data_IF_703934181963
#
_entry.id   IF_703934181963
#
_cell.length_a   1.000
_cell.length_b   1.000
_cell.length_c   1.000
_cell.angle_alpha   90.00
_cell.angle_beta   90.00
_cell.angle_gamma   90.00
#
_symmetry.space_group_name_H-M   'P 1'
#
loop_
_entity.id
_entity.type
_entity.pdbx_description
1 polymer ?
#
# COMPACT_ATOMS: atom_id res chain seq x y z
N UNK A 1 -19.03 9.18 14.88
CA UNK A 1 -18.51 8.00 14.59
C UNK A 1 -17.07 8.50 14.35
N UNK A 2 -16.11 8.28 14.51
CA UNK A 2 -14.84 8.25 14.78
C UNK A 2 -14.28 7.61 13.25
N UNK A 3 -13.88 8.38 12.02
CA UNK A 3 -13.70 8.43 10.90
C UNK A 3 -12.21 7.49 10.56
N UNK A 4 -12.11 6.27 9.95
CA UNK A 4 -10.77 5.64 10.10
C UNK A 4 -9.68 6.64 9.31
N UNK A 5 -8.66 6.83 9.38
CA UNK A 5 -7.85 7.55 8.24
C UNK A 5 -6.99 6.94 8.71
N UNK A 6 -6.54 6.38 7.11
CA UNK A 6 -4.57 5.92 6.79
C UNK A 6 -4.13 6.79 6.27
N UNK A 7 -2.62 6.77 6.36
CA UNK A 7 -1.61 7.54 5.67
C UNK A 7 -0.77 6.54 4.91
N UNK A 8 -1.14 6.62 4.06
CA UNK A 8 -0.08 5.86 2.81
C UNK A 8 1.50 6.69 2.17
N UNK A 9 2.20 5.97 2.19
CA UNK A 9 3.60 6.55 1.96
C UNK A 9 4.03 5.65 0.72
N UNK A 10 5.25 6.23 0.10
CA UNK A 10 5.79 5.45 -1.08
C UNK A 10 6.91 4.02 -0.45
N UNK A 11 6.47 3.52 -0.68
CA UNK A 11 8.04 1.77 -1.07
C UNK A 11 7.37 0.58 -1.57
N UNK A 12 5.21 0.54 -1.75
CA UNK A 12 4.96 -0.40 -1.27
C UNK A 12 3.93 -1.08 -2.22
N UNK A 13 3.74 -1.55 -3.24
CA UNK A 13 2.78 -1.83 -4.18
C UNK A 13 1.86 -2.25 -3.04
N UNK A 14 0.59 -2.34 -3.54
CA UNK A 14 -1.35 -2.24 -3.12
C UNK A 14 -0.85 -3.62 -2.13
N UNK A 15 -0.17 -4.59 -2.01
CA UNK A 15 -0.10 -5.90 -1.40
C UNK A 15 1.10 -6.18 0.01
N UNK A 16 2.03 -5.40 0.40
CA UNK A 16 3.17 -5.72 1.19
C UNK A 16 3.58 -4.95 2.17
N UNK A 17 2.84 -4.22 3.16
CA UNK A 17 4.13 -3.62 4.15
C UNK A 17 3.34 -4.13 5.81
N UNK A 18 3.76 -3.31 6.77
CA UNK A 18 2.94 -3.66 8.02
C UNK A 18 2.60 -2.41 8.61
N UNK A 19 1.47 -2.45 8.99
CA UNK A 19 0.93 -1.20 9.42
C UNK A 19 0.61 -0.77 10.94
N UNK A 20 0.81 0.12 11.62
CA UNK A 20 1.10 1.00 12.79
C UNK A 20 0.01 1.62 13.10
N UNK A 21 -0.60 1.51 14.38
CA UNK A 21 -1.66 2.07 15.04
C UNK A 21 -1.34 3.69 15.65
N UNK A 22 -1.74 4.20 15.56
CA UNK A 22 -1.48 6.03 16.16
C UNK A 22 -2.70 6.37 16.79
N UNK A 23 -2.81 6.24 18.26
CA UNK A 23 -4.41 7.03 18.75
C UNK A 23 -4.98 5.87 19.98
N UNK A 24 -4.39 5.17 20.04
CA UNK A 24 -5.16 4.32 21.36
C UNK A 24 -5.12 5.31 21.97
N UNK A 25 -6.41 5.57 23.09
CA UNK A 25 -5.98 5.73 24.64
C UNK A 25 -5.28 4.58 25.09
N UNK A 26 -4.17 4.99 26.18
CA UNK A 26 -3.75 3.64 26.97
C UNK A 26 -5.08 3.52 27.40
N UNK A 27 -5.83 2.10 26.76
CA UNK A 27 -6.29 1.41 27.68
C UNK A 27 -5.47 0.96 28.68
N UNK A 28 -5.70 2.01 30.07
CA UNK A 28 -5.39 0.69 31.24
C UNK A 28 -5.76 -0.24 30.82
N UNK A 29 -4.59 -1.39 30.58
CA UNK A 29 -4.39 -2.79 31.23
C UNK A 29 -5.09 -2.65 32.12
N UNK A 30 -6.32 -3.36 32.39
CA UNK A 30 -7.05 -3.82 34.22
C UNK A 30 -5.63 -4.09 34.77
N UNK A 31 -4.76 -3.53 35.87
CA UNK A 31 -3.93 -3.67 36.53
C UNK A 31 -5.02 -4.78 37.22
N UNK A 32 -4.87 -6.05 37.05
CA UNK A 32 -4.80 -7.24 38.21
C UNK A 32 -5.06 -6.03 39.56
N UNK A 33 -6.18 -6.56 40.11
CA UNK A 33 -6.51 -5.68 41.48
C UNK A 33 -6.19 -7.07 42.66
N UNK A 34 -4.47 -6.76 42.35
CA UNK A 34 -3.60 -7.55 43.20
C UNK A 34 -4.23 -7.07 44.94
N UNK A 35 -4.78 -6.09 44.76
CA UNK A 35 -5.18 -5.94 46.12
C UNK A 35 -6.06 -6.29 46.63
N UNK A 36 -7.01 -6.63 45.92
CA UNK A 36 -8.32 -7.75 45.93
C UNK A 36 -8.71 -8.80 46.65
N UNK A 37 -7.58 -9.61 45.56
CA UNK A 37 -7.19 -11.36 46.10
C UNK A 37 -6.83 -11.51 47.40
N UNK A 38 -6.26 -10.29 48.44
CA UNK A 38 -5.62 -10.66 49.41
C UNK A 38 -6.26 -10.06 50.84
N UNK A 39 -7.45 -9.99 50.26
CA UNK A 39 -8.29 -9.63 51.88
C UNK A 39 -9.52 -11.06 51.75
N UNK A 40 -9.57 -11.80 50.92
CA UNK A 40 -10.63 -13.27 50.92
C UNK A 40 -10.01 -14.47 51.86
N UNK A 41 -8.52 -15.18 51.90
CA UNK A 41 -7.88 -15.99 52.14
C UNK A 41 -7.13 -15.95 53.56
N UNK A 42 -7.90 -16.24 54.58
CA UNK A 42 -7.05 -16.55 56.12
C UNK A 42 -5.73 -17.51 55.83
N UNK A 43 -5.05 -16.70 56.45
CA UNK A 43 -3.45 -17.69 56.91
C UNK A 43 -2.60 -18.59 56.32
N UNK A 44 -1.79 -18.34 55.78
CA UNK A 44 -0.86 -18.90 55.14
C UNK A 44 0.49 -18.17 55.27
N UNK A 45 2.06 -18.48 56.02
CA UNK A 45 3.05 -17.77 55.85
C UNK A 45 3.26 -17.84 54.85
N UNK A 46 3.14 -18.08 53.61
CA UNK A 46 4.18 -18.14 52.66
C UNK A 46 5.45 -17.38 52.03
N UNK A 47 6.61 -18.06 52.58
CA UNK A 47 7.87 -17.16 52.44
C UNK A 47 8.30 -16.71 51.31
N UNK A 48 8.30 -15.56 51.16
CA UNK A 48 8.82 -15.04 49.56
C UNK A 48 9.58 -15.57 48.96
N UNK A 49 10.72 -16.45 49.57
CA UNK A 49 12.07 -17.04 48.79
C UNK A 49 10.83 -17.68 47.94
N UNK A 50 10.14 -18.45 47.90
CA UNK A 50 9.60 -19.80 47.52
C UNK A 50 8.47 -19.12 46.02
N UNK A 51 8.10 -17.77 46.83
CA UNK A 51 7.12 -17.24 45.86
C UNK A 51 8.24 -17.21 44.23
N UNK A 52 9.53 -16.67 45.06
CA UNK A 52 10.19 -15.84 43.95
C UNK A 52 11.06 -17.03 43.27
N UNK A 53 11.38 -18.50 43.77
CA UNK A 53 11.42 -19.46 43.04
C UNK A 53 10.91 -20.26 42.14
N UNK A 54 9.67 -20.27 42.64
CA UNK A 54 8.82 -21.32 41.79
C UNK A 54 8.02 -21.01 40.76
N UNK A 55 7.56 -19.73 40.55
CA UNK A 55 6.70 -19.03 39.65
C UNK A 55 7.53 -18.80 38.20
N UNK A 56 9.11 -18.49 38.53
CA UNK A 56 10.24 -18.65 37.46
C UNK A 56 9.86 -20.58 36.75
N UNK A 57 10.23 -20.70 38.17
CA UNK A 57 10.65 -22.50 37.67
C UNK A 57 9.09 -22.88 37.06
N UNK A 58 7.65 -22.63 37.38
CA UNK A 58 6.85 -23.10 37.05
C UNK A 58 6.27 -22.41 35.72
N UNK A 59 6.59 -21.06 35.26
CA UNK A 59 6.59 -20.29 33.90
C UNK A 59 7.56 -21.09 32.72
N UNK A 60 8.68 -21.49 32.98
CA UNK A 60 9.78 -22.08 32.39
C UNK A 60 9.30 -22.75 32.19
N UNK A 61 8.90 -24.41 33.23
CA UNK A 61 8.15 -25.77 32.66
C UNK A 61 7.09 -25.43 31.83
N UNK A 62 6.47 -24.15 31.76
CA UNK A 62 4.83 -24.36 30.79
C UNK A 62 5.86 -23.46 29.21
N UNK A 63 6.47 -23.23 29.59
CA UNK A 63 7.29 -22.62 28.53
C UNK A 63 8.03 -23.27 27.59
N UNK A 64 8.62 -24.69 28.38
CA UNK A 64 9.51 -25.83 27.65
C UNK A 64 8.29 -26.69 27.86
N UNK A 65 6.93 -26.82 27.82
CA UNK A 65 6.40 -28.37 27.53
C UNK A 65 5.31 -27.88 26.29
N UNK A 66 5.31 -26.50 25.92
CA UNK A 66 4.84 -26.32 24.52
C UNK A 66 5.96 -26.54 23.07
N UNK A 67 7.22 -26.88 23.77
CA UNK A 67 8.10 -27.22 22.48
C UNK A 67 8.36 -28.83 21.78
N UNK A 68 7.56 -29.74 22.34
CA UNK A 68 7.62 -31.28 22.04
C UNK A 68 6.40 -32.04 21.05
N UNK A 69 5.35 -31.39 20.65
CA UNK A 69 4.22 -31.88 20.19
C UNK A 69 3.15 -30.86 18.83
N UNK A 70 3.63 -29.92 18.47
CA UNK A 70 3.26 -29.13 17.10
C UNK A 70 3.16 -30.64 16.30
N UNK A 71 2.19 -31.53 16.39
CA UNK A 71 1.34 -32.29 15.04
C UNK A 71 1.18 -30.54 13.96
N UNK A 72 2.55 -30.90 12.56
CA UNK A 72 2.67 -29.91 11.95
C UNK A 72 1.63 -30.48 10.93
N UNK A 73 0.16 -29.65 10.75
CA UNK A 73 -0.43 -29.96 9.89
C UNK A 73 -0.23 -29.22 8.44
N UNK A 74 0.69 -29.59 8.00
CA UNK A 74 1.18 -28.73 6.75
C UNK A 74 0.62 -30.01 5.44
N UNK A 75 0.02 -29.00 4.46
CA UNK A 75 -0.09 -29.71 3.09
C UNK A 75 1.15 -29.93 2.08
N UNK A 76 0.96 -31.10 1.93
CA UNK A 76 1.87 -31.44 0.73
C UNK A 76 1.75 -30.56 -0.43
N UNK A 77 2.87 -29.81 -0.78
CA UNK A 77 2.49 -29.06 -1.91
C UNK A 77 4.18 -28.97 -3.18
N UNK A 78 3.85 -29.14 -3.89
CA UNK A 78 4.57 -29.42 -5.00
C UNK A 78 5.21 -27.59 -5.31
N UNK A 79 6.22 -27.36 -5.11
CA UNK A 79 6.88 -25.91 -5.16
C UNK A 79 7.73 -25.97 -6.11
N UNK A 80 7.48 -26.14 -7.38
CA UNK A 80 8.71 -25.57 -8.44
C UNK A 80 9.58 -27.46 -8.31
N UNK A 81 8.89 -28.47 -8.27
CA UNK A 81 9.36 -29.84 -8.38
C UNK A 81 9.88 -30.23 -6.96
N UNK A 82 9.83 -29.54 -6.25
CA UNK A 82 10.42 -30.26 -5.23
C UNK A 82 9.01 -30.22 -3.93
N UNK A 83 8.95 -31.44 -3.02
CA UNK A 83 7.94 -31.29 -1.91
C UNK A 83 7.89 -30.17 -0.70
N UNK A 84 7.21 -29.12 -0.67
CA UNK A 84 7.19 -28.44 0.12
C UNK A 84 5.91 -28.58 1.57
N UNK A 85 6.05 -27.82 1.93
CA UNK A 85 4.74 -27.93 3.34
C UNK A 85 4.26 -26.34 3.36
N UNK A 86 2.97 -26.67 2.69
CA UNK A 86 1.98 -25.50 3.66
C UNK A 86 1.16 -25.34 4.69
N UNK A 87 1.61 -24.35 5.23
CA UNK A 87 0.55 -24.30 6.53
C UNK A 87 -0.75 -24.03 6.33
N UNK A 88 -2.14 -24.02 6.84
CA UNK A 88 -3.01 -23.63 6.58
C UNK A 88 -3.32 -23.20 8.25
N UNK A 89 -4.52 -21.99 8.22
CA UNK A 89 -4.87 -21.86 9.62
C UNK A 89 -5.88 -23.00 10.04
N UNK A 90 -5.74 -23.37 11.23
CA UNK A 90 -6.65 -24.38 11.50
C UNK A 90 -7.94 -24.11 12.01
N UNK A 91 -8.50 -22.53 12.04
CA UNK A 91 -9.87 -22.22 11.88
C UNK A 91 -10.70 -22.69 11.04
N UNK A 92 -10.22 -23.23 10.16
CA UNK A 92 -10.71 -23.83 8.40
C UNK A 92 -10.45 -24.44 8.06
N UNK A 93 -12.06 -25.70 7.56
CA UNK A 93 -11.60 -26.74 6.94
C UNK A 93 -10.72 -26.71 5.60
N UNK A 94 -11.21 -25.99 5.05
CA UNK A 94 -10.79 -25.24 3.54
C UNK A 94 -10.19 -24.22 3.51
N UNK A 95 -9.32 -23.94 2.39
CA UNK A 95 -8.52 -22.79 1.70
C UNK A 95 -10.10 -21.80 1.94
N UNK A 96 -9.60 -20.72 2.68
CA UNK A 96 -10.58 -19.23 2.21
C UNK A 96 -10.35 -19.00 0.38
N UNK A 97 -11.31 -18.85 -0.03
CA UNK A 97 -11.48 -18.23 -1.41
C UNK A 97 -11.74 -17.28 -0.79
N UNK A 98 -13.41 -16.33 -1.06
CA UNK A 98 -13.86 -14.93 -0.57
C UNK A 98 -14.80 -15.77 0.77
N UNK A 99 -14.93 -14.43 1.48
CA UNK A 99 -15.00 -13.37 2.97
C UNK A 99 -16.37 -13.22 2.28
N UNK A 100 -16.82 -12.74 1.20
CA UNK A 100 -17.82 -11.90 1.01
C UNK A 100 -18.83 -12.71 0.51
N UNK A 101 -19.80 -12.98 0.45
CA UNK A 101 -20.92 -13.45 -0.26
C UNK A 101 -21.09 -12.93 -1.50
N UNK A 102 -21.47 -14.00 -2.37
CA UNK A 102 -21.18 -13.67 -4.24
C UNK A 102 -20.75 -12.89 -4.78
N UNK A 103 -19.45 -12.34 -3.96
CA UNK A 103 -18.32 -11.74 -4.51
C UNK A 103 -17.15 -13.41 -5.17
N UNK A 104 -16.51 -12.84 -5.99
CA UNK A 104 -15.53 -14.28 -6.79
C UNK A 104 -14.39 -13.51 -7.54
N UNK A 105 -14.46 -12.28 -8.00
CA UNK A 105 -13.50 -11.32 -8.16
C UNK A 105 -13.24 -10.34 -7.87
N UNK A 106 -12.01 -9.48 -7.78
CA UNK A 106 -11.57 -8.16 -7.14
C UNK A 106 -12.47 -6.38 -7.29
N UNK A 107 -12.61 -6.76 -8.62
CA UNK A 107 -13.91 -5.77 -9.29
C UNK A 107 -15.02 -5.82 -8.12
N UNK A 108 -15.57 -7.49 -8.39
CA UNK A 108 -16.71 -7.27 -7.58
C UNK A 108 -16.66 -6.75 -6.09
N UNK A 109 -15.55 -7.33 -5.21
CA UNK A 109 -15.32 -7.10 -4.20
C UNK A 109 -15.08 -5.46 -3.81
N UNK A 110 -15.16 -4.36 -4.78
CA UNK A 110 -14.34 -3.03 -5.11
C UNK A 110 -15.77 -2.51 -5.19
N UNK A 111 -16.72 -3.09 -6.24
CA UNK A 111 -18.26 -2.78 -6.50
C UNK A 111 -18.64 -2.52 -5.25
N UNK A 112 -19.34 -4.01 -4.71
CA UNK A 112 -19.69 -3.81 -3.45
C UNK A 112 -19.29 -3.12 -2.25
N UNK A 113 -18.17 -2.67 -2.38
CA UNK A 113 -17.47 -2.02 -1.32
C UNK A 113 -18.00 -0.57 -1.48
N UNK A 114 -17.72 -0.20 -2.89
CA UNK A 114 -18.41 1.33 -2.96
C UNK A 114 -19.67 0.99 -2.80
N UNK A 115 -20.69 0.21 -3.30
CA UNK A 115 -22.15 0.33 -3.41
C UNK A 115 -22.56 0.68 -1.31
N UNK A 116 -21.87 -0.08 -0.90
CA UNK A 116 -21.44 0.05 0.88
C UNK A 116 -21.11 1.39 1.17
N UNK A 117 -20.28 2.11 0.85
CA UNK A 117 -19.88 3.07 1.33
C UNK A 117 -19.86 4.20 0.35
N UNK A 118 -20.88 4.18 -0.73
CA UNK A 118 -20.62 5.29 -1.67
C UNK A 118 -20.21 6.96 -1.17
N UNK A 119 -21.16 7.38 -0.06
CA UNK A 119 -20.58 8.44 0.30
C UNK A 119 -19.52 9.13 0.95
N UNK A 120 -19.03 7.59 1.53
CA UNK A 120 -17.81 8.17 2.12
C UNK A 120 -16.28 7.98 1.36
N UNK A 121 -15.24 9.39 2.05
CA UNK A 121 -14.58 9.61 0.97
C UNK A 121 -13.10 8.37 0.86
N UNK A 122 -12.88 7.86 0.19
CA UNK A 122 -11.73 6.90 -0.19
C UNK A 122 -10.54 7.18 -0.43
N UNK A 123 -10.03 7.94 -1.84
CA UNK A 123 -8.75 8.04 -2.01
C UNK A 123 -8.36 10.13 -1.47
N UNK A 124 -7.69 10.52 -0.58
CA UNK A 124 -7.20 11.71 -0.50
C UNK A 124 -6.13 11.93 -0.92
N UNK A 125 -5.37 13.46 -1.84
CA UNK A 125 -4.77 13.79 -1.85
C UNK A 125 -4.38 14.97 -1.77
N UNK A 126 -3.11 15.99 -1.48
CA UNK A 126 -2.96 16.70 -1.11
C UNK A 126 -3.11 18.05 -1.88
N UNK A 127 -3.71 19.33 -2.32
CA UNK A 127 -3.84 20.40 -3.16
C UNK A 127 -2.63 20.83 -3.06
N UNK A 128 -1.47 20.63 -4.05
CA UNK A 128 -0.55 21.36 -4.25
C UNK A 128 -1.00 23.04 -4.91
N UNK A 129 -0.44 23.87 -3.84
CA UNK A 129 -0.19 24.95 -3.93
C UNK A 129 0.59 25.77 -4.82
N UNK A 130 1.52 25.71 -4.21
CA UNK A 130 2.99 26.19 -5.22
C UNK A 130 3.90 25.21 -5.13
N UNK A 131 5.16 25.45 -5.79
CA UNK A 131 6.75 25.08 -5.96
C UNK A 131 7.61 25.86 -5.93
N UNK A 132 8.90 25.34 -4.61
CA UNK A 132 9.64 26.70 -4.92
C UNK A 132 10.83 25.52 -4.73
N UNK A 133 11.95 26.35 -5.50
CA UNK A 133 13.38 25.81 -5.22
C UNK A 133 13.59 26.26 -4.37
N UNK A 134 14.48 25.47 -3.08
CA UNK A 134 15.50 25.82 -2.15
C UNK A 134 17.36 25.75 -2.76
N UNK A 135 18.10 26.28 -2.82
CA UNK A 135 19.30 26.30 -3.07
C UNK A 135 20.11 26.26 -1.98
N UNK A 136 20.65 24.42 -1.64
CA UNK A 136 21.74 24.67 -0.62
C UNK A 136 22.80 25.36 -0.94
N UNK A 137 24.20 25.97 0.47
CA UNK A 137 25.27 26.44 0.59
C UNK A 137 26.07 25.31 -0.57
N UNK A 138 25.64 24.37 -0.65
CA UNK A 138 26.46 23.60 -1.13
C UNK A 138 26.34 23.33 -2.72
N UNK A 139 25.29 24.53 -3.34
CA UNK A 139 24.69 24.76 -4.68
C UNK A 139 23.72 23.52 -5.45
N UNK A 140 23.52 22.76 -4.14
CA UNK A 140 22.17 21.82 -4.05
C UNK A 140 20.99 22.66 -4.57
N UNK A 141 19.96 22.03 -5.36
CA UNK A 141 18.82 22.50 -5.64
C UNK A 141 17.57 21.62 -4.68
N UNK A 142 17.17 22.16 -3.88
CA UNK A 142 15.74 20.81 -3.54
C UNK A 142 14.30 21.89 -3.76
N UNK A 143 13.96 21.05 -4.30
CA UNK A 143 12.33 20.85 -4.39
C UNK A 143 11.22 21.44 -3.35
N UNK A 144 10.58 22.36 -2.95
CA UNK A 144 9.96 22.38 -2.12
C UNK A 144 8.36 22.75 -2.17
N UNK A 145 7.60 21.96 -1.34
CA UNK A 145 5.87 22.22 -1.75
C UNK A 145 5.00 22.61 -0.99
N UNK A 146 4.38 23.96 -1.09
CA UNK A 146 3.24 24.39 -0.27
C UNK A 146 2.24 23.81 -0.66
N UNK A 147 1.97 22.39 0.31
CA UNK A 147 0.64 21.99 0.00
C UNK A 147 -0.77 22.33 1.22
N UNK A 148 -1.92 22.29 0.49
CA UNK A 148 -3.21 22.37 0.77
C UNK A 148 -3.63 21.45 1.59
N UNK A 149 -4.50 21.93 2.18
CA UNK A 149 -5.97 20.49 2.53
C UNK A 149 -5.59 19.06 1.60
N UNK A 150 -6.44 18.33 1.98
CA UNK A 150 -6.70 16.77 1.47
C UNK A 150 -7.85 17.32 0.28
N UNK A 151 -7.76 16.65 -0.72
CA UNK A 151 -9.02 16.90 -1.34
C UNK A 151 -9.53 15.37 -1.32
N UNK A 152 -10.33 15.04 -1.51
CA UNK A 152 -11.13 13.59 -1.50
C UNK A 152 -11.64 13.31 -2.41
N UNK A 153 -11.94 12.24 -3.09
CA UNK A 153 -12.47 11.52 -3.92
C UNK A 153 -13.75 10.16 -2.81
N UNK A 154 -14.58 10.22 -3.07
CA UNK A 154 -15.60 9.03 -2.68
C UNK A 154 -15.30 7.78 -2.99
N UNK A 155 -15.96 6.78 -2.66
CA UNK A 155 -16.25 5.99 -2.75
C UNK A 155 -17.08 5.36 -4.55
N UNK A 156 -18.14 6.30 -4.00
CA UNK A 156 -18.84 6.47 -5.49
C UNK A 156 -18.36 7.29 -7.15
N UNK A 157 -17.72 8.30 -6.37
CA UNK A 157 -16.81 8.45 -7.46
C UNK A 157 -15.97 7.80 -7.61
N UNK A 158 -14.97 7.14 -7.23
CA UNK A 158 -14.23 6.49 -7.55
C UNK A 158 -14.18 5.67 -8.51
N UNK A 159 -15.73 5.02 -7.86
CA UNK A 159 -16.64 3.79 -8.60
C UNK A 159 -16.38 3.96 -10.42
N UNK A 160 -17.07 5.61 -10.25
CA UNK A 160 -17.53 5.78 -11.66
C UNK A 160 -16.34 6.26 -12.18
N UNK A 161 -15.02 7.09 -11.84
CA UNK A 161 -13.98 7.20 -12.58
C UNK A 161 -13.09 5.38 -12.63
N UNK A 162 -12.82 4.66 -11.75
CA UNK A 162 -13.11 3.30 -12.05
C UNK A 162 -14.02 2.58 -13.44
N UNK A 163 -15.03 3.06 -14.48
CA UNK A 163 -15.59 2.68 -14.70
C UNK A 163 -15.16 2.94 -16.26
N UNK A 164 -15.39 4.38 -16.40
CA UNK A 164 -15.02 5.15 -17.05
C UNK A 164 -13.02 4.72 -17.64
N UNK A 165 -12.39 4.84 -16.67
CA UNK A 165 -11.16 4.53 -17.02
C UNK A 165 -10.98 2.51 -17.75
N UNK A 166 -12.04 1.73 -17.43
CA UNK A 166 -11.87 0.52 -17.57
C UNK A 166 -12.56 0.44 -19.35
N UNK A 167 -13.71 1.69 -19.66
CA UNK A 167 -14.23 1.79 -20.72
C UNK A 167 -13.07 2.12 -21.79
N UNK A 168 -12.18 3.43 -21.01
CA UNK A 168 -11.64 4.32 -21.80
C UNK A 168 -10.25 3.47 -22.49
N UNK A 169 -9.60 2.42 -21.54
CA UNK A 169 -8.92 1.30 -21.89
C UNK A 169 -8.91 0.59 -23.32
N UNK A 170 -10.27 0.34 -23.39
CA UNK A 170 -10.72 -0.55 -24.37
C UNK A 170 -11.13 0.46 -25.45
N UNK A 171 -11.46 1.40 -25.55
CA UNK A 171 -11.34 2.78 -26.59
C UNK A 171 -10.07 2.96 -26.93
N UNK A 172 -8.67 2.45 -26.41
CA UNK A 172 -7.55 3.21 -26.97
C UNK A 172 -7.65 1.91 -28.16
N UNK A 173 -8.07 0.82 -27.65
CA UNK A 173 -8.11 -0.82 -28.76
C UNK A 173 -7.19 -1.87 -27.64
N UNK A 174 -7.07 -1.65 -26.09
CA UNK A 174 -6.31 -2.52 -24.87
C UNK A 174 -7.22 -3.61 -24.88
N UNK A 175 -6.67 -5.17 -25.29
CA UNK A 175 -7.49 -6.05 -25.49
C UNK A 175 -7.31 -6.96 -24.18
N UNK A 176 -7.92 -8.33 -24.06
CA UNK A 176 -7.68 -8.91 -22.50
C UNK A 176 -6.39 -9.48 -22.64
N UNK A 177 -6.07 -10.07 -23.05
CA UNK A 177 -4.23 -10.41 -23.37
C UNK A 177 -3.13 -9.26 -23.03
N UNK A 178 -3.63 -8.11 -23.88
CA UNK A 178 -2.73 -7.20 -23.24
C UNK A 178 -1.78 -6.79 -22.21
N UNK A 179 -0.86 -6.55 -21.88
CA UNK A 179 -0.19 -6.37 -20.13
C UNK A 179 0.08 -4.95 -20.38
N UNK A 180 -0.09 -4.17 -19.52
CA UNK A 180 -0.43 -3.11 -18.67
C UNK A 180 0.75 -2.44 -17.71
N UNK A 181 2.08 -1.87 -18.09
CA UNK A 181 2.73 -1.67 -16.32
C UNK A 181 2.29 -0.22 -15.92
N UNK A 182 1.85 -0.66 -14.84
CA UNK A 182 1.85 0.92 -13.99
C UNK A 182 3.13 1.37 -13.25
N UNK A 183 3.64 2.10 -13.80
CA UNK A 183 4.69 2.80 -13.26
C UNK A 183 4.57 4.29 -13.22
N UNK A 184 4.53 4.60 -11.51
CA UNK A 184 4.30 5.99 -11.40
C UNK A 184 4.43 5.25 -9.47
N UNK A 185 4.86 6.43 -8.57
CA UNK A 185 4.14 6.77 -7.55
C UNK A 185 2.78 6.27 -6.87
N UNK A 186 2.88 5.92 -5.79
CA UNK A 186 1.69 5.09 -5.17
C UNK A 186 0.87 6.78 -4.93
N UNK A 187 -0.43 6.47 -5.95
CA UNK A 187 -1.42 7.63 -5.72
C UNK A 187 -2.60 7.07 -6.21
N UNK A 188 -3.95 8.31 -5.82
CA UNK A 188 -5.18 8.20 -6.15
C UNK A 188 -5.37 7.17 -7.50
N UNK A 189 -4.80 8.00 -8.83
CA UNK A 189 -4.20 7.80 -10.16
C UNK A 189 -3.85 5.83 -10.42
N UNK A 190 -3.02 5.80 -9.24
CA UNK A 190 -2.52 4.44 -9.05
C UNK A 190 -3.16 3.18 -9.13
N UNK A 191 -4.38 3.34 -7.85
CA UNK A 191 -5.28 2.66 -7.44
C UNK A 191 -6.22 2.94 -8.61
N UNK A 192 -6.44 4.03 -8.82
CA UNK A 192 -7.97 4.12 -10.20
C UNK A 192 -7.65 3.08 -11.34
N UNK A 193 -6.38 2.75 -11.49
CA UNK A 193 -5.82 2.57 -12.83
C UNK A 193 -5.69 0.57 -12.70
N UNK A 194 -5.63 0.87 -11.06
CA UNK A 194 -5.62 -1.25 -11.03
C UNK A 194 -6.96 -1.18 -10.85
N UNK A 195 -7.78 -0.97 -10.19
CA UNK A 195 -9.31 -1.49 -10.22
C UNK A 195 -9.52 -1.37 -11.95
N UNK A 196 -9.19 -0.29 -12.42
CA UNK A 196 -9.61 -0.13 -13.90
C UNK A 196 -9.19 -1.27 -14.59
N UNK A 197 -8.78 -1.93 -14.42
CA UNK A 197 -7.44 -2.89 -15.28
C UNK A 197 -8.29 -4.32 -14.96
N UNK A 198 -8.71 -4.78 -13.62
CA UNK A 198 -9.22 -5.59 -13.00
C UNK A 198 -10.51 -5.52 -13.55
N UNK A 199 -11.61 -4.42 -13.56
CA UNK A 199 -12.92 -4.51 -14.07
C UNK A 199 -12.98 -4.92 -15.99
N UNK A 200 -11.38 -5.18 -16.57
CA UNK A 200 -11.93 -5.32 -17.79
C UNK A 200 -10.92 -6.84 -18.24
N UNK A 201 -10.65 -7.54 -17.18
CA UNK A 201 -9.83 -8.71 -17.15
C UNK A 201 -8.52 -8.46 -17.40
N UNK A 202 -7.57 -7.15 -17.43
CA UNK A 202 -6.50 -7.01 -18.03
C UNK A 202 -5.54 -7.35 -17.31
N UNK A 203 -4.36 -7.89 -17.35
CA UNK A 203 -3.19 -8.13 -16.44
C UNK A 203 -2.61 -6.78 -16.12
N UNK A 204 -2.12 -6.25 -15.00
CA UNK A 204 -0.98 -5.55 -14.11
C UNK A 204 0.43 -6.16 -14.08
N UNK A 205 1.63 -5.17 -14.46
CA UNK A 205 2.60 -5.65 -14.86
C UNK A 205 3.19 -4.37 -13.58
N UNK A 206 3.03 -4.45 -12.27
CA UNK A 206 3.70 -3.72 -11.38
C UNK A 206 5.06 -3.16 -10.69
N UNK A 207 5.57 -2.20 -11.29
CA UNK A 207 7.02 -1.96 -11.13
C UNK A 207 7.19 -0.83 -10.21
N UNK A 208 8.68 -0.66 -9.53
CA UNK A 208 8.97 0.12 -8.47
C UNK A 208 8.89 1.53 -9.50
N UNK A 209 8.67 2.87 -9.28
CA UNK A 209 8.94 4.27 -9.13
C UNK A 209 10.50 4.62 -9.68
N UNK A 210 10.71 3.78 -8.46
CA UNK A 210 12.34 3.73 -7.62
C UNK A 210 13.06 2.70 -8.71
N UNK A 211 12.51 2.30 -9.66
CA UNK A 211 13.71 1.02 -10.56
C UNK A 211 14.50 1.79 -11.28
N UNK A 212 15.26 1.06 -11.48
CA UNK A 212 17.02 1.77 -12.81
C UNK A 212 16.17 1.12 -14.20
N UNK A 213 16.83 1.94 -15.03
CA UNK A 213 16.56 1.89 -16.75
C UNK A 213 16.23 0.20 -17.11
N UNK A 214 17.33 -0.10 -16.69
CA UNK A 214 17.94 -1.52 -17.08
C UNK A 214 17.05 -2.69 -16.21
N UNK A 215 16.98 -2.51 -15.24
CA UNK A 215 15.98 -3.33 -14.15
C UNK A 215 14.38 -2.83 -14.80
N UNK A 216 14.25 -2.07 -15.63
CA UNK A 216 12.57 -1.38 -15.80
C UNK A 216 12.64 -2.07 -17.21
N UNK A 217 13.33 -1.96 -18.04
CA UNK A 217 13.43 -2.14 -19.65
C UNK A 217 13.25 -3.72 -19.41
N UNK A 218 14.09 -4.76 -18.22
CA UNK A 218 14.37 -5.96 -18.40
C UNK A 218 12.47 -6.49 -18.38
N UNK A 219 11.81 -5.85 -16.92
CA UNK A 219 10.74 -6.08 -16.77
C UNK A 219 9.45 -6.06 -17.47
N UNK A 220 9.40 -4.94 -18.52
CA UNK A 220 8.93 -4.46 -19.71
C UNK A 220 8.33 -5.35 -20.73
N UNK A 221 10.07 -5.79 -21.15
CA UNK A 221 10.16 -6.81 -21.95
C UNK A 221 10.03 -8.05 -22.14
N UNK A 222 10.69 -8.61 -21.08
CA UNK A 222 9.82 -9.55 -20.15
C UNK A 222 8.16 -10.38 -20.05
N UNK A 223 7.68 -9.07 -19.65
CA UNK A 223 6.59 -9.35 -19.83
C UNK A 223 5.60 -9.07 -21.31
N UNK A 224 6.25 -8.38 -22.13
CA UNK A 224 5.49 -8.05 -23.50
C UNK A 224 4.42 -6.76 -23.25
N UNK A 225 5.15 -5.96 -22.42
CA UNK A 225 3.99 -4.68 -21.71
C UNK A 225 3.95 -4.06 -23.10
N UNK A 226 2.26 -3.89 -23.44
CA UNK A 226 2.42 -2.86 -24.69
C UNK A 226 1.73 -1.62 -24.20
N UNK A 227 0.95 -1.53 -23.31
CA UNK A 227 0.66 -0.10 -22.23
C UNK A 227 1.27 0.08 -21.06
N UNK A 228 1.81 1.50 -20.99
CA UNK A 228 2.79 2.30 -19.23
C UNK A 228 1.63 3.31 -18.98
N UNK A 229 1.30 3.12 -17.97
CA UNK A 229 0.95 3.41 -17.30
C UNK A 229 2.26 4.59 -16.38
N UNK A 230 2.27 6.01 -16.35
CA UNK A 230 3.32 6.63 -15.22
C UNK A 230 3.06 8.12 -15.32
N UNK A 231 3.81 8.36 -14.05
CA UNK A 231 3.99 10.33 -13.60
C UNK A 231 5.00 10.43 -14.42
N UNK A 232 4.74 11.87 -13.64
CA UNK A 232 5.77 13.02 -14.80
C UNK A 232 6.79 12.50 -15.31
N UNK A 233 8.65 12.01 -14.11
CA UNK A 233 9.28 11.77 -13.99
C UNK A 233 9.66 10.41 -14.32
N UNK A 234 8.66 9.65 -14.39
CA UNK A 234 8.96 8.33 -15.01
C UNK A 234 8.35 8.16 -16.36
N UNK A 235 7.35 8.84 -17.23
CA UNK A 235 7.63 9.09 -18.17
C UNK A 235 9.16 9.83 -19.15
N UNK A 236 9.92 10.68 -18.48
CA UNK A 236 11.28 11.22 -18.67
C UNK A 236 12.09 9.86 -18.68
N UNK A 237 12.09 9.03 -17.90
CA UNK A 237 12.79 7.72 -17.73
C UNK A 237 12.55 6.38 -18.93
N UNK A 238 10.91 6.66 -19.28
CA UNK A 238 10.74 5.81 -20.26
C UNK A 238 11.12 6.19 -21.77
N UNK A 239 10.67 7.31 -21.80
CA UNK A 239 11.61 8.25 -23.19
C UNK A 239 13.05 7.93 -23.34
N UNK A 240 13.87 7.81 -22.31
CA UNK A 240 15.57 7.65 -22.33
C UNK A 240 15.43 6.15 -22.66
N UNK A 241 14.96 5.30 -22.29
CA UNK A 241 15.05 3.68 -22.88
C UNK A 241 13.70 3.35 -23.94
N UNK A 242 13.87 4.41 -24.21
CA UNK A 242 12.45 3.94 -25.39
C UNK A 242 12.43 3.13 -26.41
N UNK A 243 14.16 3.24 -27.60
CA UNK A 243 14.84 2.12 -28.33
C UNK A 243 15.26 0.88 -27.75
N UNK A 244 14.96 0.85 -26.45
CA UNK A 244 14.91 -0.89 -26.05
C UNK A 244 13.83 -1.51 -25.61
N UNK A 245 12.74 -0.49 -25.78
CA UNK A 245 11.20 -1.06 -25.67
C UNK A 245 10.30 -1.88 -26.87
N UNK A 246 10.33 -3.07 -26.86
CA UNK A 246 10.32 -3.79 -28.20
C UNK A 246 8.52 -3.72 -28.44
N UNK A 247 7.53 -3.55 -27.30
CA UNK A 247 6.49 -3.99 -27.47
C UNK A 247 5.49 -3.03 -26.95
N UNK A 248 5.76 -1.62 -26.52
CA UNK A 248 5.12 -0.98 -26.06
C UNK A 248 4.93 -0.22 -27.19
N UNK A 249 3.44 0.27 -26.84
CA UNK A 249 2.21 0.69 -28.17
C UNK A 249 1.66 2.16 -27.20
N UNK A 250 1.33 2.18 -26.35
CA UNK A 250 0.63 3.48 -25.60
C UNK A 250 1.77 4.10 -24.25
N UNK A 251 1.40 4.90 -24.10
CA UNK A 251 1.76 5.29 -22.58
C UNK A 251 0.83 6.41 -22.94
N UNK A 252 0.37 6.15 -21.11
CA UNK A 252 -1.18 6.50 -20.69
C UNK A 252 -0.07 7.35 -19.50
N UNK A 253 -0.18 8.78 -19.51
CA UNK A 253 0.54 9.54 -18.27
C UNK A 253 -0.32 10.94 -17.51
N UNK A 254 -0.22 10.35 -16.41
CA UNK A 254 -0.75 11.00 -15.14
C UNK A 254 -0.26 13.01 -15.68
N UNK A 255 -1.19 13.79 -15.72
CA UNK A 255 -1.15 15.26 -16.02
C UNK A 255 -0.38 15.78 -14.11
N UNK A 256 0.73 15.95 -14.81
CA UNK A 256 1.21 17.42 -13.32
C UNK A 256 1.98 18.66 -14.13
N UNK A 257 2.05 19.36 -13.39
CA UNK A 257 2.50 21.00 -14.14
C UNK A 257 3.55 20.62 -15.15
N UNK A 258 4.30 21.51 -15.74
CA UNK A 258 5.60 20.89 -17.24
C UNK A 258 5.40 20.02 -17.32
N UNK A 259 4.57 18.89 -17.41
CA UNK A 259 4.49 17.57 -18.30
C UNK A 259 4.68 17.94 -19.70
N UNK A 260 4.25 18.73 -20.34
CA UNK A 260 3.71 19.30 -21.35
C UNK A 260 5.26 19.07 -22.37
N UNK A 261 6.43 19.07 -21.99
CA UNK A 261 7.72 19.27 -23.18
C UNK A 261 8.20 17.84 -22.83
N UNK A 262 8.13 16.88 -22.08
CA UNK A 262 8.11 15.50 -21.76
C UNK A 262 7.08 14.87 -23.05
N UNK A 263 5.97 14.95 -22.86
CA UNK A 263 4.60 14.89 -23.77
C UNK A 263 5.38 15.04 -25.25
N UNK A 264 5.68 16.42 -25.41
CA UNK A 264 6.33 16.78 -27.33
C UNK A 264 7.29 15.79 -27.57
N UNK A 265 8.07 15.43 -26.18
CA UNK A 265 9.37 14.43 -26.53
C UNK A 265 9.19 13.44 -27.12
N UNK A 266 8.25 12.69 -26.30
CA UNK A 266 7.49 11.07 -26.31
C UNK A 266 6.36 11.36 -27.80
N UNK A 267 5.75 12.22 -28.17
CA UNK A 267 5.55 12.47 -29.76
C UNK A 267 6.57 12.47 -30.62
N UNK A 268 7.82 13.27 -30.61
CA UNK A 268 8.60 13.13 -31.59
C UNK A 268 9.87 12.09 -31.77
N UNK A 269 9.74 11.32 -30.22
CA UNK A 269 11.17 10.19 -30.72
C UNK A 269 10.43 9.25 -30.51
N UNK A 270 8.89 8.98 -30.44
CA UNK A 270 8.57 7.40 -30.17
C UNK A 270 7.18 7.16 -31.33
N UNK A 271 7.54 6.12 -31.33
CA UNK A 271 6.64 5.58 -32.04
C UNK A 271 4.86 5.17 -31.47
N UNK A 272 4.48 5.90 -29.71
CA UNK A 272 3.88 5.61 -28.69
C UNK A 272 2.54 6.26 -28.99
N UNK A 273 1.83 5.91 -28.82
CA UNK A 273 -0.01 6.66 -28.59
C UNK A 273 0.23 7.22 -27.29
N UNK A 274 0.44 8.51 -27.30
CA UNK A 274 0.28 9.07 -25.88
C UNK A 274 -0.99 10.15 -25.61
N UNK A 275 -1.10 9.32 -24.25
CA UNK A 275 -2.56 10.10 -24.21
C UNK A 275 -2.50 10.06 -22.67
N UNK A 276 -3.21 11.41 -22.00
CA UNK A 276 -3.40 11.87 -20.72
C UNK A 276 -4.21 10.40 -19.88
N UNK A 277 -4.38 10.86 -18.69
CA UNK A 277 -5.30 9.49 -17.69
C UNK A 277 -6.56 9.88 -17.55
N UNK A 278 -6.50 11.58 -17.76
CA UNK A 278 -7.87 12.23 -17.94
C UNK A 278 -8.52 12.07 -19.10
N UNK A 279 -8.08 11.65 -20.39
CA UNK A 279 -8.21 12.25 -21.36
C UNK A 279 -8.61 10.40 -21.91
N UNK A 280 -8.31 9.38 -21.37
CA UNK A 280 -8.61 8.01 -20.98
C UNK A 280 -10.22 7.73 -19.98
N UNK A 281 -9.44 8.58 -19.02
CA UNK A 281 -11.15 8.77 -18.24
C UNK A 281 -12.55 9.02 -19.64
N UNK A 282 -12.16 10.36 -19.67
CA UNK A 282 -13.16 10.94 -20.73
C UNK A 282 -13.88 10.26 -21.83
N UNK A 283 -12.77 9.53 -22.45
CA UNK A 283 -13.40 8.35 -23.78
C UNK A 283 -13.77 7.45 -22.87
N UNK A 284 -13.87 6.80 -22.17
CA UNK A 284 -14.45 5.70 -21.51
C UNK A 284 -15.67 6.61 -20.71
N UNK A 285 -15.68 7.60 -20.49
CA UNK A 285 -17.25 8.08 -19.75
C UNK A 285 -18.19 8.63 -20.96
N UNK A 286 -17.47 8.92 -22.49
CA UNK A 286 -18.64 9.13 -23.70
C UNK A 286 -18.86 7.20 -23.99
N UNK A 287 -18.24 6.42 -24.19
CA UNK A 287 -18.78 5.23 -24.40
C UNK A 287 -18.38 3.82 -23.67
N UNK A 288 -19.15 4.29 -22.22
CA UNK A 288 -19.12 3.21 -21.39
C UNK A 288 -19.47 1.58 -21.86
N UNK A 289 -18.95 0.54 -21.49
CA UNK A 289 -19.29 -0.55 -21.58
C UNK A 289 -19.10 -1.13 -20.26
N UNK A 290 -19.54 -2.49 -20.34
CA UNK A 290 -19.94 -3.52 -19.10
C UNK A 290 -18.55 -4.02 -18.93
N UNK A 291 -18.66 -4.46 -17.63
CA UNK A 291 -17.61 -5.46 -16.94
C UNK A 291 -17.04 -6.66 -17.48
N UNK A 292 -15.72 -6.62 -17.91
CA UNK A 292 -15.65 -8.32 -18.35
C UNK A 292 -14.74 -9.07 -17.11
N UNK A 293 -15.48 -9.84 -16.76
CA UNK A 293 -15.20 -10.48 -15.36
C UNK A 293 -14.21 -11.44 -15.22
N UNK A 294 -13.32 -11.42 -14.69
CA UNK A 294 -12.48 -12.50 -14.84
C UNK A 294 -12.85 -13.92 -14.17
N UNK A 295 -12.12 -15.04 -14.83
CA UNK A 295 -11.90 -16.14 -13.61
C UNK A 295 -11.37 -16.15 -12.37
N UNK A 296 -11.28 -17.02 -11.61
CA UNK A 296 -9.99 -17.06 -10.18
C UNK A 296 -8.66 -17.57 -10.81
N UNK A 297 -8.31 -18.36 -12.05
CA UNK A 297 -7.39 -18.72 -12.41
C UNK A 297 -6.73 -18.01 -13.18
N UNK A 298 -7.63 -16.72 -13.62
CA UNK A 298 -6.75 -15.55 -14.27
C UNK A 298 -5.78 -15.16 -13.83
N UNK A 299 -4.73 -14.46 -14.47
CA UNK A 299 -3.63 -13.77 -13.87
C UNK A 299 -4.03 -11.91 -13.39
N UNK A 300 -3.81 -11.53 -12.61
CA UNK A 300 -4.22 -10.15 -12.06
C UNK A 300 -2.99 -9.30 -12.00
N UNK A 301 -2.11 -9.66 -11.57
CA UNK A 301 -0.80 -9.01 -11.10
C UNK A 301 0.63 -9.49 -11.33
N UNK A 302 1.29 -9.06 -12.45
CA UNK A 302 2.81 -9.60 -12.19
C UNK A 302 3.58 -8.58 -11.39
N UNK A 303 3.76 -8.80 -10.10
CA UNK A 303 4.75 -7.81 -9.20
C UNK A 303 6.62 -7.97 -9.52
N UNK A 304 7.12 -6.85 -10.03
CA UNK A 304 8.35 -6.82 -10.12
C UNK A 304 9.39 -6.48 -9.12
N UNK A 305 10.20 -7.63 -8.40
CA UNK A 305 10.90 -7.35 -7.28
C UNK A 305 12.04 -7.44 -7.46
N UNK A 306 13.55 -6.40 -6.93
CA UNK A 306 14.31 -6.47 -6.87
C UNK A 306 15.13 -7.83 -5.80
N UNK A 307 15.28 -8.65 -6.82
CA UNK A 307 16.13 -9.91 -5.86
C UNK A 307 17.48 -9.13 -5.18
N UNK A 308 17.93 -9.70 -4.22
CA UNK A 308 19.19 -9.97 -3.83
C UNK A 308 20.20 -9.65 -4.61
N UNK A 309 20.61 -10.88 -5.34
CA UNK A 309 21.34 -10.74 -7.02
C UNK A 309 21.23 -11.28 -7.92
N UNK A 310 20.14 -10.01 -8.86
CA UNK A 310 20.25 -10.70 -9.89
C UNK A 310 18.96 -9.72 -10.56
N UNK A 311 18.52 -10.09 -12.09
CA UNK A 311 17.84 -9.35 -12.84
C UNK A 311 16.41 -9.66 -11.96
N UNK A 312 15.31 -8.49 -12.05
CA UNK A 312 14.19 -8.39 -10.85
C UNK A 312 13.31 -9.34 -11.70
N UNK A 313 12.80 -10.37 -10.88
CA UNK A 313 11.57 -11.73 -10.87
C UNK A 313 10.55 -10.74 -11.35
N UNK A 314 9.49 -11.50 -11.83
CA UNK A 314 7.83 -11.17 -11.90
C UNK A 314 6.86 -12.07 -11.01
N UNK A 315 6.77 -11.43 -9.75
CA UNK A 315 5.83 -12.27 -8.92
C UNK A 315 4.51 -12.65 -9.81
N UNK A 316 3.93 -14.07 -10.13
CA UNK A 316 2.85 -14.35 -10.75
C UNK A 316 1.74 -13.87 -9.57
N UNK A 317 0.91 -13.12 -9.41
CA UNK A 317 -0.43 -13.24 -8.65
C UNK A 317 -1.65 -13.26 -9.43
N UNK A 318 -1.98 -14.70 -8.53
CA UNK A 318 -3.26 -15.41 -9.69
C UNK A 318 -4.85 -14.22 -8.64
N UNK A 319 -5.97 -13.97 -9.77
CA UNK A 319 -6.68 -13.14 -9.24
C UNK A 319 -7.54 -13.69 -7.54
N UNK A 320 -7.33 -15.69 -7.31
CA UNK A 320 -7.88 -16.05 -6.62
C UNK A 320 -7.30 -16.16 -5.32
N UNK A 321 -5.94 -16.11 -6.11
CA UNK A 321 -4.95 -15.71 -4.35
C UNK A 321 -5.02 -14.41 -4.23
N UNK A 322 -5.73 -13.52 -4.62
CA UNK A 322 -5.44 -12.13 -4.03
C UNK A 322 -6.38 -12.02 -3.49
N UNK A 323 -7.68 -12.39 -3.89
CA UNK A 323 -9.12 -12.41 -3.08
C UNK A 323 -8.37 -13.44 -2.10
N UNK A 324 -8.19 -14.61 -2.38
CA UNK A 324 -8.36 -15.52 -0.81
C UNK A 324 -7.09 -14.87 0.53
N UNK A 325 -5.96 -14.12 -0.15
CA UNK A 325 -5.28 -13.24 0.92
C UNK A 325 -6.10 -12.19 1.73
N UNK A 326 -6.71 -11.47 0.47
CA UNK A 326 -7.62 -10.74 1.57
C UNK A 326 -8.52 -10.56 2.01
N UNK A 327 -9.43 -12.13 2.21
CA UNK A 327 -10.13 -13.09 2.81
C UNK A 327 -9.77 -13.66 3.61
N UNK A 328 -8.79 -14.02 3.88
CA UNK A 328 -7.90 -14.33 4.90
C UNK A 328 -7.48 -13.42 5.82
N UNK A 329 -6.94 -12.27 5.52
CA UNK A 329 -6.06 -11.02 6.52
C UNK A 329 -7.80 -10.74 7.19
N UNK A 330 -8.70 -10.17 6.57
CA UNK A 330 -10.21 -9.83 7.12
C UNK A 330 -10.83 -10.68 8.14
N UNK A 331 -10.35 -12.19 7.99
CA UNK A 331 -11.25 -13.12 8.63
C UNK A 331 -10.10 -13.25 10.32
N UNK A 332 -8.53 -13.51 9.97
CA UNK A 332 -7.67 -13.57 11.15
C UNK A 332 -7.99 -12.59 11.87
N UNK A 333 -7.91 -11.14 11.40
CA UNK A 333 -8.36 -10.36 12.06
C UNK A 333 -9.48 -8.97 11.60
N UNK A 334 -10.29 -9.43 12.57
CA UNK A 334 -11.48 -8.23 11.66
C UNK A 334 -11.79 -7.02 12.82
N UNK A 335 -11.09 -6.73 13.81
CA UNK A 335 -10.39 -6.04 13.88
C UNK A 335 -9.36 -4.76 13.77
N UNK A 336 -8.88 -5.80 12.73
CA UNK A 336 -7.20 -5.42 12.19
C UNK A 336 -7.61 -5.07 10.70
N UNK A 337 -9.00 -4.94 10.42
CA UNK A 337 -9.27 -4.16 8.93
C UNK A 337 -8.43 -2.82 9.24
N UNK A 338 -8.29 -2.46 9.63
CA UNK A 338 -7.67 -1.22 10.74
C UNK A 338 -6.14 -1.38 10.32
N UNK A 339 -5.47 -2.42 10.66
CA UNK A 339 -3.67 -2.46 10.66
C UNK A 339 -3.40 -3.59 9.26
N UNK A 340 -4.50 -4.01 8.22
CA UNK A 340 -4.24 -4.53 7.70
C UNK A 340 -3.20 -4.15 6.45
N UNK A 341 -1.68 -3.99 5.74
CA UNK A 341 -1.32 -3.18 4.95
C UNK A 341 -1.85 -3.24 3.35
N UNK A 342 -2.75 -4.26 2.84
CA UNK A 342 -3.34 -3.92 1.57
C UNK A 342 -4.34 -3.31 1.33
N UNK A 343 -4.42 -2.27 0.28
CA UNK A 343 -5.09 -1.27 -0.21
C UNK A 343 -6.26 -2.12 -0.10
N UNK A 344 -6.56 -3.24 -0.96
CA UNK A 344 -7.53 -3.90 -1.41
C UNK A 344 -8.53 -4.48 -0.22
N UNK A 345 -7.58 -4.36 0.66
CA UNK A 345 -8.23 -5.01 2.19
C UNK A 345 -9.37 -3.90 3.25
N UNK A 346 -8.21 -2.73 3.12
CA UNK A 346 -8.78 -1.32 3.73
C UNK A 346 -10.23 -0.95 2.95
N UNK A 347 -10.35 -0.87 1.62
CA UNK A 347 -11.12 -0.25 0.66
C UNK A 347 -12.47 -1.28 1.24
N UNK A 348 -11.91 -2.66 1.33
CA UNK A 348 -13.16 -3.68 1.43
C UNK A 348 -13.58 -3.17 2.99
N UNK A 349 -13.19 -2.54 3.99
CA UNK A 349 -13.36 -2.05 4.99
C UNK A 349 -14.15 -0.70 5.09
N UNK A 350 -13.88 0.05 4.27
CA UNK A 350 -14.68 1.39 3.98
C UNK A 350 -13.71 2.21 4.82
N UNK A 351 -12.28 2.16 4.45
CA UNK A 351 -11.50 3.55 5.30
C UNK A 351 -11.17 4.40 3.97
N UNK A 352 -11.11 5.59 4.68
CA UNK A 352 -10.60 6.39 3.62
C UNK A 352 -9.04 6.80 3.46
N UNK A 353 -8.37 6.64 2.94
CA UNK A 353 -6.89 6.55 2.67
C UNK A 353 -6.31 8.00 2.07
N UNK A 354 -5.15 8.87 2.67
CA UNK A 354 -4.89 9.61 2.09
C UNK A 354 -3.30 9.32 1.56
N UNK A 355 -2.67 9.96 0.34
CA UNK A 355 -1.58 9.78 0.08
C UNK A 355 -1.02 10.51 0.24
N UNK A 356 0.86 10.11 0.68
CA UNK A 356 1.79 11.14 0.83
C UNK A 356 2.70 10.40 0.73
N UNK A 357 4.11 11.24 0.42
CA UNK A 357 5.26 10.79 0.46
C UNK A 357 6.47 10.69 1.50
N UNK A 358 7.54 10.24 1.82
CA UNK A 358 8.62 10.24 2.59
C UNK A 358 9.06 11.80 3.04
N UNK A 359 8.78 12.37 1.83
CA UNK A 359 9.40 13.97 1.88
C UNK A 359 8.73 14.63 2.18
N UNK A 360 7.10 14.38 2.28
CA UNK A 360 5.57 15.37 2.90
C UNK A 360 5.35 14.86 4.33
N UNK A 361 6.12 13.94 4.83
CA UNK A 361 4.68 13.06 5.95
C UNK A 361 5.03 13.67 6.93
N UNK A 362 5.85 14.93 7.71
CA UNK A 362 6.14 15.56 9.14
C UNK A 362 6.46 17.15 8.26
N UNK A 363 6.12 18.12 8.85
CA UNK A 363 6.05 19.28 8.78
C UNK A 363 7.65 20.39 8.64
N UNK A 364 8.34 18.75 9.16
CA UNK A 364 10.40 19.03 8.68
C UNK A 364 10.79 18.24 7.98
N UNK A 365 10.16 17.73 6.53
CA UNK A 365 10.36 16.86 5.65
C UNK A 365 10.88 17.68 5.08
N UNK A 366 11.50 16.77 3.85
CA UNK A 366 12.68 17.91 3.01
C UNK A 366 12.05 18.43 1.81
N UNK A 367 10.67 17.61 1.38
CA UNK A 367 9.96 18.36 0.25
C UNK A 367 8.37 19.32 1.33
N UNK A 368 9.13 19.80 2.27
CA UNK A 368 7.64 20.64 3.03
C UNK A 368 8.05 22.29 3.36
N UNK A 369 7.82 22.74 2.23
CA UNK A 369 7.92 24.09 2.62
C UNK A 369 8.08 24.89 3.95
N UNK A 370 9.09 26.28 4.85
CA UNK A 370 8.63 25.95 5.70
C UNK A 370 7.69 26.75 6.04
N UNK A 371 7.01 26.20 7.16
CA UNK A 371 5.55 27.04 7.65
C UNK A 371 4.21 26.52 7.28
N UNK A 372 4.85 25.33 5.88
CA UNK A 372 3.71 24.80 5.83
C UNK A 372 3.52 23.18 6.62
N UNK A 373 2.43 22.61 6.47
CA UNK A 373 2.06 21.40 7.27
C UNK A 373 2.29 20.18 6.48
N UNK A 374 2.94 19.27 7.07
CA UNK A 374 3.10 18.11 6.53
C UNK A 374 2.13 17.18 6.97
N UNK A 375 2.16 16.15 6.02
CA UNK A 375 0.72 14.93 5.45
C UNK A 375 0.39 14.45 7.27
N UNK A 376 1.20 14.14 7.64
CA UNK A 376 1.02 13.60 9.34
C UNK A 376 -0.05 14.18 10.03
N UNK A 377 0.37 15.81 10.09
CA UNK A 377 -0.03 16.99 10.58
C UNK A 377 -1.86 17.44 9.78
N UNK A 378 -1.75 17.26 8.61
CA UNK A 378 -3.47 17.51 8.36
C UNK A 378 -3.81 16.52 8.00
N UNK A 379 -3.71 15.27 8.00
CA UNK A 379 -4.40 13.79 7.77
C UNK A 379 -4.90 14.02 9.01
N UNK A 380 -3.71 13.69 10.40
CA UNK A 380 -4.50 12.96 11.57
C UNK A 380 -4.57 11.78 11.20
N UNK A 381 -3.70 10.52 10.72
CA UNK A 381 -3.98 9.58 10.65
C UNK A 381 -3.87 8.82 12.00
N UNK A 382 -4.86 7.87 11.78
CA UNK A 382 -5.29 6.90 12.79
C UNK A 382 -4.68 5.67 12.32
N UNK A 383 -3.81 5.35 11.75
CA UNK A 383 -3.08 4.43 11.25
C UNK A 383 -1.96 4.43 9.82
N UNK A 384 -1.03 4.18 10.09
CA UNK A 384 -0.20 4.28 9.41
C UNK A 384 0.47 3.23 8.43
N UNK A 385 0.70 2.75 7.28
CA UNK A 385 1.46 1.76 6.73
C UNK A 385 2.90 1.87 6.67
N UNK A 386 4.18 1.48 7.65
CA UNK A 386 5.29 1.97 7.81
C UNK A 386 5.92 0.97 7.42
N UNK A 387 7.32 0.85 6.75
CA UNK A 387 8.28 0.29 6.71
C UNK A 387 9.46 1.02 7.84
N UNK A 388 10.52 0.30 8.07
CA UNK A 388 11.71 0.97 9.30
C UNK A 388 12.15 2.18 8.63
N UNK A 389 12.56 2.28 7.44
CA UNK A 389 13.06 3.83 6.98
C UNK A 389 11.94 4.64 7.37
N UNK A 390 10.81 4.47 7.47
CA UNK A 390 9.74 5.65 8.13
C UNK A 390 9.88 5.76 9.42
N UNK A 391 9.64 4.79 10.06
CA UNK A 391 10.23 4.88 11.51
C UNK A 391 11.30 5.33 11.78
N UNK A 392 12.62 5.19 11.62
CA UNK A 392 13.38 6.25 11.38
C UNK A 392 13.49 7.37 10.90
N UNK A 393 12.54 8.11 10.65
CA UNK A 393 12.70 9.59 9.80
C UNK A 393 11.55 10.49 10.80
N UNK A 394 10.79 9.43 11.74
CA UNK A 394 9.52 9.58 12.76
C UNK A 394 10.88 9.71 13.62
N UNK A 395 11.48 8.99 14.09
CA UNK A 395 11.98 8.92 15.04
C UNK A 395 13.19 10.11 15.10
N UNK A 396 13.48 10.60 13.77
CA UNK A 396 14.87 11.49 14.04
C UNK A 396 14.39 13.07 13.87
N UNK A 397 13.04 12.90 13.54
CA UNK A 397 12.09 14.58 13.36
C UNK A 397 11.65 14.76 14.84
N UNK A 398 11.49 13.48 15.11
CA UNK A 398 11.35 13.81 17.21
C UNK A 398 12.46 14.37 17.64
N UNK A 399 13.36 13.32 17.30
CA UNK A 399 14.93 13.70 17.71
C UNK A 399 15.51 15.12 17.89
N UNK A 400 15.46 16.01 16.52
CA UNK A 400 15.41 16.93 16.13
C UNK A 400 14.58 18.07 17.00
N UNK A 401 13.62 17.62 17.18
CA UNK A 401 12.38 18.66 18.08
C UNK A 401 13.08 18.31 20.21
N UNK A 402 13.48 17.06 20.38
CA UNK A 402 14.21 17.01 21.68
C UNK A 402 15.32 17.98 21.77
N UNK A 403 16.51 17.70 20.47
CA UNK A 403 18.00 18.48 20.81
C UNK A 403 17.01 20.21 20.83
N UNK A 404 16.52 20.58 20.17
CA UNK A 404 16.63 21.61 19.80
C UNK A 404 15.75 22.45 21.31
N UNK A 405 14.73 21.68 22.12
CA UNK A 405 15.00 22.52 23.43
C UNK A 405 15.55 21.96 24.31
N UNK A 406 16.33 21.38 24.83
CA UNK A 406 17.63 20.84 25.68
C UNK A 406 16.88 20.41 26.90
N UNK A 407 18.06 20.83 27.95
CA UNK A 407 18.13 20.94 28.57
C UNK A 407 17.51 19.86 30.06
N UNK A 408 16.59 19.77 30.79
CA UNK A 408 16.21 18.56 31.65
C UNK A 408 14.85 17.37 30.74
N UNK A 409 14.63 17.82 29.86
CA UNK A 409 13.80 17.48 28.80
C UNK A 409 14.43 16.17 27.91
N UNK A 410 15.82 16.82 27.30
CA UNK A 410 16.47 15.78 26.60
C UNK A 410 16.94 14.65 27.43
N UNK A 411 17.49 15.04 28.67
CA UNK A 411 18.43 14.22 29.84
C UNK A 411 16.90 13.45 30.46
N UNK A 412 15.94 13.57 30.21
CA UNK A 412 14.80 12.61 30.59
C UNK A 412 13.71 11.52 28.87
N UNK A 413 14.65 12.30 27.78
CA UNK A 413 13.93 11.38 26.90
C UNK A 413 15.33 10.57 26.48
N UNK A 414 16.60 10.85 26.91
CA UNK A 414 17.58 10.21 26.74
C UNK A 414 17.83 8.78 27.29
N UNK A 415 16.70 9.10 28.73
CA UNK A 415 16.81 8.19 29.66
C UNK A 415 16.05 6.74 29.57
N UNK A 416 14.88 7.13 28.84
CA UNK A 416 13.55 6.50 28.97
C UNK A 416 14.11 5.78 27.30
#
# INVERSE_FOLDING_TARGET
MHQTRLVRIDQICGFSSHCYEFGGRIASIPAPDFAAAYESSGRFPVNPYIVGIFVPLLVASIMLRESNDAKKRGLLVDAGGEPGYAVRNHRFASPVESLWEGVSTLAELFEQSCKRFACKPLLGSRELISRGTEVSQDGRSFEKLHLGNYQWISYGEAFKAVCNIASGLLQLGIKKNDRIAIFCETRAEWFLALQGCFRRNLTVVSVYASMGEHALCHSLNETEVSTVICGHKELRKLIGISGQLDTVKHVIYIAEDSISTEVSQAKENTSWMITSFTEVERMGMEKPVDADLPISSDLAVIMYTSGSTGLPKGVMMMRGNVLATVSAVMTISPSIGTKCPMQIAMDAAGISIGYASLLTLTDTSDKIKKGTKGDASVLRPTLMAAVPAILDRVRDAVRKKVDAKGGLLKKLFDVA
#
